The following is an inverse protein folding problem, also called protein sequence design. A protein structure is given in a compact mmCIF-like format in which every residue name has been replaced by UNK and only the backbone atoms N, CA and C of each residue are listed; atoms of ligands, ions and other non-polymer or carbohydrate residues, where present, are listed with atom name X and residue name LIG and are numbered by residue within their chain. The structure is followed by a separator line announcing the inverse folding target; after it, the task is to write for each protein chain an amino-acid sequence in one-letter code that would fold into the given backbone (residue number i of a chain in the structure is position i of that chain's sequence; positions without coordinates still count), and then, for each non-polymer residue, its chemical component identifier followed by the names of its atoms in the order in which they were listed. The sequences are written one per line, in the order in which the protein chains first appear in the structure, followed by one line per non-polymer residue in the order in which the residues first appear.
data_IF_633401911634
#
_entry.id   IF_633401911634
#
_cell.length_a   1.000
_cell.length_b   1.000
_cell.length_c   1.000
_cell.angle_alpha   90.00
_cell.angle_beta   90.00
_cell.angle_gamma   90.00
#
_symmetry.space_group_name_H-M   'P 1'
#
loop_
_entity.id
_entity.type
_entity.pdbx_description
1 polymer ?
#
# COMPACT_ATOMS: atom_id res chain seq x y z
N UNK A 1 1.00 23.50 32.22
CA UNK A 1 -0.01 23.90 30.98
C UNK A 1 0.51 23.35 29.65
N UNK A 2 1.12 24.89 29.46
CA UNK A 2 1.82 25.14 27.89
C UNK A 2 2.91 25.16 27.88
N UNK A 3 4.10 24.74 26.36
CA UNK A 3 5.58 24.79 26.70
C UNK A 3 5.64 24.43 24.76
N UNK A 4 6.45 24.89 23.92
CA UNK A 4 7.57 24.33 23.51
C UNK A 4 8.27 23.68 23.14
N UNK A 5 8.86 23.02 23.06
CA UNK A 5 10.66 22.50 22.90
C UNK A 5 11.11 22.90 21.74
N UNK A 6 12.68 23.66 21.69
CA UNK A 6 13.33 23.94 21.00
C UNK A 6 14.72 23.19 20.88
N UNK A 7 15.06 22.22 20.31
CA UNK A 7 16.11 21.00 20.79
C UNK A 7 17.10 21.05 19.32
N UNK A 8 18.53 21.73 19.57
CA UNK A 8 19.54 21.63 18.59
C UNK A 8 21.10 21.12 19.24
N UNK A 9 21.19 20.02 18.53
CA UNK A 9 22.72 19.34 19.35
C UNK A 9 23.13 18.18 18.48
N UNK A 10 24.36 17.74 18.21
CA UNK A 10 25.00 16.70 18.18
C UNK A 10 25.61 15.98 19.07
N UNK A 11 25.38 14.37 19.73
CA UNK A 11 25.57 13.88 20.26
C UNK A 11 25.09 12.67 19.94
N UNK A 12 25.89 11.31 20.80
CA UNK A 12 25.73 10.02 20.41
C UNK A 12 24.35 9.33 20.88
N UNK A 13 23.82 9.93 22.06
CA UNK A 13 22.19 9.83 22.25
C UNK A 13 21.72 10.89 22.52
N UNK A 14 20.53 11.64 22.01
CA UNK A 14 19.30 12.87 22.04
C UNK A 14 18.30 12.41 22.21
N UNK A 15 18.01 12.25 22.95
CA UNK A 15 16.28 12.54 23.87
C UNK A 15 15.32 13.54 24.57
N UNK A 16 14.22 13.96 23.81
CA UNK A 16 13.51 14.71 23.82
C UNK A 16 12.14 14.11 24.63
N UNK A 17 11.36 15.06 25.28
CA UNK A 17 10.36 14.55 25.65
C UNK A 17 9.37 15.81 25.82
N UNK A 18 8.42 15.89 25.63
CA UNK A 18 7.46 17.01 26.07
C UNK A 18 5.77 16.83 26.59
N UNK A 19 5.98 16.64 27.44
CA UNK A 19 4.22 16.23 28.11
C UNK A 19 3.31 17.63 28.90
N UNK A 20 3.63 18.75 28.08
CA UNK A 20 2.90 19.47 28.72
C UNK A 20 1.17 19.57 28.20
N UNK A 21 0.23 19.75 28.40
CA UNK A 21 -1.15 19.60 28.32
C UNK A 21 -1.07 20.11 26.87
N UNK A 22 -0.63 21.56 26.21
CA UNK A 22 -0.29 22.04 24.46
C UNK A 22 1.16 22.57 24.56
N UNK A 23 1.81 22.25 23.25
CA UNK A 23 2.69 22.69 22.68
C UNK A 23 4.02 21.58 21.88
N UNK A 24 4.66 22.31 20.76
CA UNK A 24 5.11 21.30 20.19
C UNK A 24 6.61 20.71 21.09
N UNK A 25 7.33 20.07 20.13
CA UNK A 25 8.74 20.02 19.73
C UNK A 25 9.06 20.11 18.08
N UNK A 26 10.36 20.84 18.73
CA UNK A 26 11.06 21.42 16.95
C UNK A 26 13.08 20.94 17.38
N UNK A 27 12.88 19.41 16.84
CA UNK A 27 14.01 18.96 16.80
C UNK A 27 14.40 19.19 15.70
N UNK A 28 15.45 20.15 15.50
CA UNK A 28 16.58 20.44 14.25
C UNK A 28 17.84 20.38 14.26
N UNK A 29 18.57 20.00 13.38
CA UNK A 29 20.20 19.36 13.68
C UNK A 29 20.43 18.42 14.58
N UNK A 30 19.51 17.38 15.13
CA UNK A 30 20.44 16.20 15.66
C UNK A 30 20.43 15.17 14.90
N UNK A 31 22.02 15.47 14.64
CA UNK A 31 23.38 14.72 14.38
C UNK A 31 23.28 13.57 15.75
N UNK A 32 23.30 12.06 15.59
CA UNK A 32 23.51 11.54 16.33
C UNK A 32 23.53 9.93 16.20
N UNK A 33 24.33 8.60 17.44
CA UNK A 33 23.55 7.44 16.71
C UNK A 33 22.63 7.18 17.39
N UNK A 34 22.06 7.52 18.22
CA UNK A 34 20.53 7.64 18.33
C UNK A 34 19.81 9.03 18.96
N UNK A 35 18.53 9.05 18.43
CA UNK A 35 17.89 10.29 18.37
C UNK A 35 16.59 9.61 18.88
N UNK A 36 16.38 10.05 20.10
CA UNK A 36 14.39 9.70 20.51
C UNK A 36 13.71 11.13 21.03
N UNK A 37 12.46 11.43 20.26
CA UNK A 37 11.26 12.39 20.27
C UNK A 37 10.37 11.98 20.97
N UNK A 38 9.95 12.39 21.64
CA UNK A 38 8.03 11.82 22.12
C UNK A 38 7.38 13.22 23.39
N UNK A 39 6.35 13.05 22.59
CA UNK A 39 5.39 14.12 22.56
C UNK A 39 4.19 13.63 23.14
N UNK A 40 3.75 14.30 24.45
CA UNK A 40 2.26 13.41 24.93
C UNK A 40 1.78 14.21 25.61
N UNK A 41 0.11 14.56 25.58
CA UNK A 41 -0.54 15.60 26.36
C UNK A 41 -2.02 15.90 25.77
N UNK A 42 -2.60 16.95 25.60
CA UNK A 42 -4.23 17.09 24.63
C UNK A 42 -3.61 17.36 23.11
N UNK A 43 -2.92 18.55 22.93
CA UNK A 43 -2.24 18.73 21.71
C UNK A 43 -0.84 19.55 21.18
N UNK A 44 -0.78 18.96 20.01
CA UNK A 44 1.09 19.09 19.74
C UNK A 44 1.68 18.23 18.55
N UNK A 45 2.43 18.82 17.85
CA UNK A 45 3.19 18.61 16.93
C UNK A 45 4.20 17.98 17.35
N UNK A 46 5.05 17.30 16.46
CA UNK A 46 6.92 17.24 16.54
C UNK A 46 6.94 17.70 15.09
N UNK A 47 8.14 18.40 14.93
CA UNK A 47 8.68 18.30 13.62
C UNK A 47 10.03 18.04 13.90
N UNK A 48 10.03 16.71 13.15
CA UNK A 48 11.83 16.23 13.01
C UNK A 48 12.60 16.59 12.13
N UNK A 49 13.84 16.74 12.08
CA UNK A 49 15.10 17.12 11.27
C UNK A 49 16.14 16.66 12.08
N UNK A 50 16.66 15.09 11.37
CA UNK A 50 18.05 14.96 11.89
C UNK A 50 18.41 14.03 11.11
N UNK A 51 19.55 13.00 11.91
CA UNK A 51 20.43 12.33 11.03
C UNK A 51 20.73 11.04 12.07
N UNK A 52 21.09 9.58 12.14
CA UNK A 52 21.82 9.00 12.93
C UNK A 52 21.06 7.56 12.28
N UNK A 53 21.58 6.77 13.42
CA UNK A 53 21.81 5.43 13.22
C UNK A 53 20.24 4.34 13.79
N UNK A 54 19.81 5.36 14.85
CA UNK A 54 18.60 4.51 14.91
C UNK A 54 17.53 6.01 15.29
N UNK A 55 16.42 6.23 14.30
CA UNK A 55 15.90 7.64 14.52
C UNK A 55 14.28 7.28 15.11
N UNK A 56 13.63 7.60 16.34
CA UNK A 56 12.51 7.14 16.68
C UNK A 56 11.55 8.34 17.23
N UNK A 57 10.59 8.46 16.50
CA UNK A 57 9.90 9.93 16.44
C UNK A 57 8.59 9.43 17.17
N UNK A 58 7.69 9.58 18.20
CA UNK A 58 6.08 9.03 18.82
C UNK A 58 5.81 10.63 19.63
N UNK A 59 4.43 10.66 18.57
CA UNK A 59 3.43 11.56 18.88
C UNK A 59 2.42 11.25 19.45
N UNK A 60 1.96 11.17 20.77
CA UNK A 60 0.71 10.22 21.33
C UNK A 60 -0.17 11.18 22.14
N UNK A 61 0.00 12.59 21.73
CA UNK A 61 -1.10 13.51 21.72
C UNK A 61 -2.78 12.87 21.24
N UNK A 62 -3.76 14.17 21.68
CA UNK A 62 -5.30 13.56 21.37
C UNK A 62 -5.38 14.13 19.61
N UNK A 63 -4.50 15.44 19.58
CA UNK A 63 -4.62 15.78 18.50
C UNK A 63 -3.17 16.78 17.97
N UNK A 64 -2.34 15.99 16.95
CA UNK A 64 -1.59 16.67 16.88
C UNK A 64 -0.60 15.64 15.74
N UNK A 65 0.51 16.38 14.54
CA UNK A 65 1.01 15.83 13.50
C UNK A 65 2.32 15.22 14.21
N UNK A 66 3.05 14.49 13.06
CA UNK A 66 4.44 14.16 12.94
C UNK A 66 4.82 14.60 11.44
N UNK A 67 5.78 15.45 11.32
CA UNK A 67 6.89 16.30 9.95
C UNK A 67 7.74 15.16 10.81
N UNK A 68 8.51 14.85 9.93
CA UNK A 68 9.67 14.07 10.11
C UNK A 68 10.75 13.95 8.29
N UNK A 69 11.87 14.52 8.88
CA UNK A 69 12.51 14.65 8.29
C UNK A 69 14.23 14.37 8.20
N UNK A 70 14.22 13.15 7.69
CA UNK A 70 15.77 12.40 8.50
C UNK A 70 16.26 11.13 7.20
N UNK A 71 17.46 10.85 7.83
CA UNK A 71 18.59 9.57 7.13
C UNK A 71 18.57 9.03 8.68
N UNK A 72 18.74 7.63 8.40
CA UNK A 72 19.66 6.60 9.14
C UNK A 72 19.16 5.32 9.24
N UNK A 73 20.01 4.82 9.91
CA UNK A 73 20.15 2.81 10.09
C UNK A 73 18.21 2.34 9.88
N UNK A 74 17.76 3.05 11.31
CA UNK A 74 16.30 2.44 11.43
C UNK A 74 15.64 4.32 11.83
N UNK A 75 14.49 4.09 11.09
CA UNK A 75 13.53 5.54 11.45
C UNK A 75 12.66 4.68 11.73
N UNK A 76 11.92 5.15 12.90
CA UNK A 76 10.67 4.49 13.49
C UNK A 76 9.56 5.90 14.15
N UNK A 77 8.66 6.34 13.28
CA UNK A 77 7.84 7.51 13.55
C UNK A 77 6.42 6.76 13.78
N UNK A 78 5.85 6.82 14.80
CA UNK A 78 4.86 6.64 15.02
C UNK A 78 3.22 7.95 16.13
N UNK A 79 2.63 7.56 15.04
CA UNK A 79 1.58 8.65 15.26
C UNK A 79 0.51 7.77 16.62
N UNK A 80 0.38 7.51 17.56
CA UNK A 80 -0.41 6.47 19.08
C UNK A 80 -1.33 7.11 18.95
N UNK A 81 -2.99 6.76 18.83
CA UNK A 81 -4.19 7.08 19.53
C UNK A 81 -4.40 8.48 19.20
N UNK A 82 -5.65 9.15 19.92
CA UNK A 82 -5.83 10.50 20.06
C UNK A 82 -7.17 10.33 18.86
N UNK A 83 -7.35 11.57 18.70
CA UNK A 83 -8.63 12.01 18.07
C UNK A 83 -8.02 12.24 16.06
N UNK A 84 -7.19 13.22 16.07
CA UNK A 84 -6.81 13.29 15.14
C UNK A 84 -5.01 13.46 14.67
N UNK A 85 -4.29 12.67 13.90
CA UNK A 85 -3.03 13.01 13.46
C UNK A 85 -2.79 12.90 12.19
N UNK A 86 -1.98 13.53 11.76
CA UNK A 86 -1.27 13.14 10.54
C UNK A 86 -0.02 12.86 10.55
N UNK A 87 1.17 11.77 9.34
CA UNK A 87 2.69 11.73 9.71
C UNK A 87 3.22 12.06 8.19
N UNK A 88 3.61 12.62 7.91
CA UNK A 88 4.53 13.43 6.99
C UNK A 88 6.04 12.55 7.83
N UNK A 89 5.94 11.70 6.55
CA UNK A 89 7.62 11.01 6.31
C UNK A 89 8.57 11.52 5.16
N UNK A 90 9.38 11.86 5.29
CA UNK A 90 10.41 12.34 3.75
C UNK A 90 11.48 11.44 4.35
N UNK A 91 12.44 10.75 3.95
CA UNK A 91 13.91 10.26 4.59
C UNK A 91 14.16 8.69 3.80
N UNK A 92 15.59 8.57 4.07
CA UNK A 92 15.91 7.29 3.88
C UNK A 92 16.77 6.86 4.74
N UNK A 93 16.66 5.33 4.97
CA UNK A 93 17.01 5.02 5.39
C UNK A 93 17.32 3.22 5.27
N UNK A 94 18.28 1.90 6.39
CA UNK A 94 18.06 0.76 6.00
C UNK A 94 16.36 0.11 6.45
N UNK A 95 15.82 0.86 7.21
CA UNK A 95 14.95 0.07 7.50
C UNK A 95 13.82 1.66 8.12
N UNK A 96 12.62 1.79 7.26
CA UNK A 96 12.14 3.11 7.60
C UNK A 96 10.41 2.44 7.98
N UNK A 97 9.92 2.36 9.10
CA UNK A 97 8.75 2.39 9.58
C UNK A 97 7.63 3.20 10.17
N UNK A 98 6.87 3.31 9.61
CA UNK A 98 5.85 4.42 9.97
C UNK A 98 4.48 3.85 10.26
N UNK A 99 4.01 4.16 11.37
CA UNK A 99 2.57 3.56 11.92
C UNK A 99 1.74 5.00 12.47
N UNK A 100 0.76 4.92 12.02
CA UNK A 100 -0.72 5.73 12.53
C UNK A 100 -1.94 4.77 12.99
N UNK A 101 -2.04 4.76 14.69
CA UNK A 101 -3.08 4.52 15.28
C UNK A 101 -3.86 5.63 15.73
N UNK A 102 -4.06 6.99 14.87
CA UNK A 102 -5.22 8.07 15.60
C UNK A 102 -6.35 7.72 15.00
N UNK A 103 -7.37 8.10 15.48
CA UNK A 103 -8.45 7.68 15.30
C UNK A 103 -9.20 8.17 13.58
N UNK A 104 -8.53 9.27 12.96
CA UNK A 104 -8.52 9.99 12.06
C UNK A 104 -7.23 10.43 11.28
N UNK A 105 -6.41 10.59 10.20
CA UNK A 105 -5.58 11.28 10.05
C UNK A 105 -5.18 10.07 8.70
N UNK A 106 -4.07 10.74 7.68
CA UNK A 106 -3.51 10.65 6.66
C UNK A 106 -1.83 10.08 7.12
N UNK A 107 -1.26 9.24 6.06
CA UNK A 107 0.06 9.18 5.84
C UNK A 107 0.66 9.39 4.76
N UNK A 108 1.70 9.91 5.01
CA UNK A 108 2.28 10.83 3.46
C UNK A 108 3.99 10.00 3.79
N UNK A 109 4.27 9.12 2.96
CA UNK A 109 5.48 8.84 2.91
C UNK A 109 6.12 9.03 1.84
N UNK A 110 7.57 9.35 1.47
CA UNK A 110 8.14 9.62 0.14
C UNK A 110 9.76 9.09 1.04
N UNK A 111 10.48 8.03 0.27
CA UNK A 111 11.51 7.43 1.00
C UNK A 111 12.10 6.18 0.18
N UNK A 112 13.37 6.14 0.59
CA UNK A 112 14.13 4.95 0.26
C UNK A 112 14.95 4.13 1.20
N UNK A 113 15.15 2.87 1.07
CA UNK A 113 15.33 1.92 2.06
C UNK A 113 15.85 0.61 1.57
N UNK A 114 16.20 -0.41 2.01
CA UNK A 114 15.98 -1.85 2.53
C UNK A 114 14.40 -2.47 2.72
N UNK A 115 13.98 -1.59 3.88
CA UNK A 115 12.62 -2.27 3.58
C UNK A 115 11.78 -0.90 4.07
N UNK A 116 10.93 -0.66 3.36
CA UNK A 116 9.81 0.40 3.88
C UNK A 116 8.79 -0.02 4.50
N UNK A 117 7.99 0.40 5.78
CA UNK A 117 6.59 -0.70 6.24
C UNK A 117 5.71 0.68 6.98
N UNK A 118 4.59 0.45 6.22
CA UNK A 118 3.15 1.32 6.96
C UNK A 118 2.17 0.48 7.73
N UNK A 119 2.36 0.88 9.16
CA UNK A 119 1.06 0.44 9.30
C UNK A 119 0.16 1.34 9.85
N UNK A 120 -1.07 1.35 9.38
CA UNK A 120 -2.14 2.52 9.43
C UNK A 120 -3.45 1.56 9.70
N UNK A 121 -3.82 2.22 10.81
CA UNK A 121 -5.28 1.62 11.28
C UNK A 121 -6.40 3.05 11.23
N UNK A 122 -5.39 4.32 11.57
CA UNK A 122 -6.53 5.66 11.26
C UNK A 122 -7.63 5.45 10.03
N UNK A 123 -8.73 6.10 10.33
CA UNK A 123 -9.15 6.83 9.04
C UNK A 123 -8.80 7.58 8.02
N UNK A 124 -8.22 7.47 7.15
CA UNK A 124 -7.39 8.28 6.37
C UNK A 124 -6.76 7.60 5.50
N UNK A 125 -5.91 8.51 4.33
CA UNK A 125 -5.69 7.90 3.09
C UNK A 125 -3.82 7.73 3.60
N UNK A 126 -3.19 6.75 2.72
CA UNK A 126 -1.77 6.83 2.80
C UNK A 126 -1.50 7.05 1.12
N UNK A 127 -0.36 7.83 1.03
CA UNK A 127 0.87 8.54 -0.01
C UNK A 127 1.79 7.64 0.01
N UNK A 128 2.00 6.80 -0.79
CA UNK A 128 2.98 5.79 -0.70
C UNK A 128 4.15 6.55 -1.92
N UNK A 129 5.44 7.01 -1.58
CA UNK A 129 5.90 7.32 -3.14
C UNK A 129 7.73 6.95 -2.56
N UNK A 130 8.19 5.72 -2.63
CA UNK A 130 9.32 5.36 -2.51
C UNK A 130 9.87 3.72 -3.53
N UNK A 131 11.35 3.70 -3.00
CA UNK A 131 11.97 2.76 -3.37
C UNK A 131 12.18 1.75 -2.61
N UNK A 132 12.59 0.55 -2.31
CA UNK A 132 13.47 -0.48 -1.51
C UNK A 132 13.02 -2.07 -1.96
N UNK A 133 13.95 -2.48 -1.36
CA UNK A 133 14.12 -4.44 -1.40
C UNK A 133 12.64 -4.78 -0.89
N UNK A 134 12.49 -3.83 0.38
CA UNK A 134 10.73 -4.12 0.42
C UNK A 134 9.90 -3.38 1.04
N UNK A 135 8.78 -3.14 0.38
CA UNK A 135 7.54 -2.00 0.39
C UNK A 135 6.72 -3.23 0.68
N UNK A 136 6.29 -3.08 2.26
CA UNK A 136 4.92 -3.22 3.08
C UNK A 136 3.95 -2.14 3.38
N UNK A 137 2.82 -2.30 3.05
CA UNK A 137 1.84 -1.62 3.31
C UNK A 137 0.58 -2.18 3.97
N UNK A 138 0.43 -1.61 5.08
CA UNK A 138 -1.12 -2.60 5.66
C UNK A 138 -2.16 -1.53 6.00
N UNK A 139 -2.94 -0.98 5.68
CA UNK A 139 -4.07 -0.45 5.81
C UNK A 139 -5.57 -1.14 6.64
N UNK A 140 -5.88 -0.94 7.80
CA UNK A 140 -7.02 -1.42 8.60
C UNK A 140 -7.84 -0.71 9.06
N UNK A 141 -7.89 0.75 8.11
CA UNK A 141 -8.49 1.77 9.21
C UNK A 141 -9.97 1.40 7.93
N UNK A 142 -11.43 1.75 8.63
CA UNK A 142 -12.85 1.66 7.96
C UNK A 142 -12.90 2.07 6.71
N UNK A 143 -12.22 3.52 6.82
CA UNK A 143 -12.25 4.12 5.54
C UNK A 143 -10.94 5.01 5.47
N UNK A 144 -11.00 4.82 4.18
CA UNK A 144 -9.44 5.77 3.70
C UNK A 144 -8.75 4.93 2.33
N UNK A 145 -8.39 5.80 1.64
CA UNK A 145 -7.96 5.25 -0.10
C UNK A 145 -6.26 5.27 0.10
N UNK A 146 -5.68 4.42 -0.63
CA UNK A 146 -4.07 4.04 -0.77
C UNK A 146 -3.98 4.94 -2.41
N UNK A 147 -2.99 5.43 -2.48
CA UNK A 147 -2.64 5.67 -3.54
C UNK A 147 -0.84 5.53 -3.26
N UNK A 148 -0.26 4.41 -4.27
CA UNK A 148 0.88 3.68 -3.91
C UNK A 148 1.43 4.40 -5.38
N UNK A 149 2.82 4.82 -5.44
CA UNK A 149 4.15 4.45 -6.39
C UNK A 149 5.49 4.29 -5.92
N UNK A 150 5.66 2.61 -6.42
CA UNK A 150 7.39 2.45 -5.99
C UNK A 150 7.40 1.16 -6.67
N UNK A 151 8.70 0.94 -6.12
CA UNK A 151 9.17 -0.14 -6.81
C UNK A 151 10.62 -1.25 -5.92
N UNK A 152 11.17 -2.18 -6.34
CA UNK A 152 11.90 -2.49 -5.96
C UNK A 152 12.26 -4.33 -5.58
N UNK A 153 12.41 -4.80 -4.86
CA UNK A 153 12.20 -6.55 -4.88
C UNK A 153 10.81 -7.14 -4.41
N UNK A 154 10.48 -6.44 -3.46
CA UNK A 154 9.08 -7.46 -2.67
C UNK A 154 8.27 -6.01 -2.50
N UNK A 155 7.10 -6.26 -3.37
CA UNK A 155 6.00 -5.25 -2.80
C UNK A 155 4.45 -5.91 -2.11
N UNK A 156 4.14 -5.41 -1.11
CA UNK A 156 3.49 -6.04 -0.23
C UNK A 156 2.27 -4.81 -0.23
N UNK A 157 0.90 -5.05 -0.49
CA UNK A 157 0.02 -4.56 -0.09
C UNK A 157 -1.17 -4.79 0.49
N UNK A 158 -1.51 -4.52 0.91
CA UNK A 158 -3.03 -5.03 2.25
C UNK A 158 -3.53 -4.06 2.78
N UNK A 159 -5.16 -4.31 1.91
CA UNK A 159 -6.41 -3.00 2.34
C UNK A 159 -7.64 -4.21 2.86
N UNK A 160 -7.90 -3.33 4.27
CA UNK A 160 -9.01 -3.93 4.39
C UNK A 160 -9.74 -3.05 5.71
N UNK A 161 -11.23 -2.79 5.19
CA UNK A 161 -11.84 -2.21 5.40
C UNK A 161 -13.41 -2.13 5.25
N UNK A 162 -14.17 -0.96 5.64
CA UNK A 162 -15.27 -0.99 5.06
C UNK A 162 -15.06 -0.14 3.14
N UNK A 163 -14.31 0.75 3.55
CA UNK A 163 -14.63 1.69 1.98
C UNK A 163 -13.12 2.11 2.24
N UNK A 164 -13.33 2.34 0.36
CA UNK A 164 -11.77 2.94 0.09
C UNK A 164 -11.14 2.38 -1.03
N UNK A 165 -10.61 3.74 -2.28
CA UNK A 165 -10.38 3.15 -3.42
C UNK A 165 -8.56 3.10 -3.34
N UNK A 166 -8.14 2.23 -4.54
CA UNK A 166 -6.56 1.97 -4.70
C UNK A 166 -6.17 2.59 -6.16
N UNK A 167 -4.94 3.17 -6.14
CA UNK A 167 -4.43 3.31 -7.41
C UNK A 167 -2.61 2.99 -6.68
N UNK A 168 -2.40 1.78 -7.93
CA UNK A 168 -1.35 1.57 -7.17
C UNK A 168 -0.84 1.16 -8.59
N UNK A 169 0.97 1.36 -8.46
CA UNK A 169 2.09 1.94 -9.41
C UNK A 169 2.81 1.17 -9.00
N UNK A 170 3.01 -0.11 -9.23
CA UNK A 170 4.08 -0.78 -8.39
C UNK A 170 5.02 -1.81 -9.52
N UNK A 171 6.30 -1.59 -9.67
CA UNK A 171 7.32 -1.83 -10.00
C UNK A 171 8.18 -3.01 -9.43
N UNK A 172 8.29 -4.68 -9.52
CA UNK A 172 9.40 -5.21 -8.37
C UNK A 172 9.70 -6.51 -8.63
N UNK A 173 10.85 -7.11 -8.15
CA UNK A 173 10.62 -8.44 -8.16
C UNK A 173 9.51 -9.50 -8.26
N UNK A 174 8.83 -9.11 -6.93
CA UNK A 174 7.23 -9.72 -6.76
C UNK A 174 6.63 -8.74 -5.76
N UNK A 175 5.27 -8.90 -6.72
CA UNK A 175 4.10 -7.59 -6.32
C UNK A 175 2.87 -9.09 -5.76
N UNK A 176 2.43 -8.73 -4.36
CA UNK A 176 1.18 -9.04 -3.40
C UNK A 176 0.12 -8.15 -3.22
N UNK A 177 -1.01 -8.15 -3.76
CA UNK A 177 -1.93 -7.39 -3.03
C UNK A 177 -2.97 -8.03 -2.74
N UNK A 178 -3.56 -7.77 -1.86
CA UNK A 178 -4.68 -8.09 -0.84
C UNK A 178 -5.74 -6.89 -0.80
N UNK A 179 -6.57 -7.01 -1.07
CA UNK A 179 -7.33 -6.08 -1.34
C UNK A 179 -9.22 -6.01 -0.91
N UNK A 180 -9.69 -5.60 0.60
CA UNK A 180 -10.87 -6.26 1.12
C UNK A 180 -11.78 -4.71 0.99
N UNK A 181 -11.83 -4.43 0.67
CA UNK A 181 -13.15 -3.32 0.78
C UNK A 181 -14.16 -2.64 -0.27
N UNK A 182 -14.91 -2.30 -0.06
CA UNK A 182 -16.25 -1.25 -0.84
C UNK A 182 -15.14 0.09 -2.04
N UNK A 183 -15.26 -0.51 -3.10
CA UNK A 183 -14.56 1.12 -3.71
C UNK A 183 -13.65 0.05 -4.99
N UNK A 184 -13.21 1.34 -5.99
CA UNK A 184 -12.36 0.77 -7.20
C UNK A 184 -10.94 0.97 -6.97
N UNK A 185 -10.71 -0.25 -7.25
CA UNK A 185 -9.58 -0.37 -7.23
C UNK A 185 -8.68 -0.56 -8.86
N UNK A 186 -7.52 0.05 -8.90
CA UNK A 186 -6.83 0.59 -10.08
C UNK A 186 -5.35 -0.04 -9.50
N UNK A 187 -4.79 -1.37 -10.41
CA UNK A 187 -3.70 -1.58 -10.17
C UNK A 187 -3.10 -2.01 -11.21
N UNK A 188 -1.48 -1.49 -11.87
CA UNK A 188 -0.53 -1.31 -12.44
C UNK A 188 0.87 -2.36 -11.72
N UNK A 189 0.93 -3.69 -12.03
CA UNK A 189 1.86 -4.37 -11.54
C UNK A 189 2.84 -4.76 -12.85
N UNK A 190 3.91 -4.04 -12.33
CA UNK A 190 5.37 -4.86 -13.18
C UNK A 190 6.19 -5.51 -12.38
N UNK A 191 6.65 -6.66 -12.95
CA UNK A 191 7.33 -7.19 -12.17
C UNK A 191 8.08 -8.39 -12.68
N UNK A 192 9.22 -8.94 -12.42
CA UNK A 192 9.98 -9.88 -12.81
C UNK A 192 9.86 -11.64 -12.68
N UNK A 193 9.08 -11.49 -11.58
CA UNK A 193 9.14 -12.88 -11.66
C UNK A 193 7.48 -13.41 -11.54
N UNK A 194 6.40 -12.51 -10.29
CA UNK A 194 5.38 -12.34 -9.64
C UNK A 194 4.23 -11.55 -9.51
N UNK A 195 2.92 -11.52 -9.76
CA UNK A 195 2.52 -10.35 -9.45
C UNK A 195 0.98 -11.20 -9.41
N UNK A 196 0.48 -11.26 -7.72
CA UNK A 196 -0.81 -11.85 -7.47
C UNK A 196 -1.40 -10.93 -6.55
N UNK A 197 -2.57 -11.16 -7.15
CA UNK A 197 -3.64 -9.89 -6.86
C UNK A 197 -4.78 -10.51 -6.29
N UNK A 198 -5.36 -10.53 -4.83
CA UNK A 198 -6.54 -10.86 -4.32
C UNK A 198 -7.61 -10.09 -3.95
N UNK A 199 -8.67 -10.05 -4.75
CA UNK A 199 -9.79 -8.56 -4.38
C UNK A 199 -11.04 -9.06 -3.73
N UNK A 200 -11.24 -9.09 -2.92
CA UNK A 200 -13.04 -8.97 -1.89
C UNK A 200 -13.49 -7.71 -1.40
N UNK A 201 -15.19 -7.57 -1.70
CA UNK A 201 -15.52 -6.79 -1.35
C UNK A 201 -16.65 -6.68 -2.49
N UNK A 202 -16.58 -5.20 -2.89
CA UNK A 202 -17.93 -4.70 -3.95
C UNK A 202 -17.09 -3.60 -4.69
N UNK A 203 -17.17 -3.19 -5.73
CA UNK A 203 -16.87 -2.26 -7.09
C UNK A 203 -15.56 -2.86 -7.72
N UNK A 204 -15.82 -2.18 -8.93
CA UNK A 204 -14.67 -2.54 -10.25
C UNK A 204 -13.37 -2.25 -9.61
N UNK A 205 -12.71 -3.30 -10.41
CA UNK A 205 -11.12 -3.74 -10.42
C UNK A 205 -10.17 -3.72 -12.01
N UNK A 206 -9.81 -2.76 -12.11
CA UNK A 206 -9.05 -2.69 -12.86
C UNK A 206 -7.67 -3.00 -13.34
N UNK A 207 -6.67 -4.35 -13.77
CA UNK A 207 -5.54 -4.50 -13.46
C UNK A 207 -5.07 -4.15 -14.88
N UNK A 208 -3.65 -4.10 -14.50
CA UNK A 208 -2.36 -4.43 -15.92
C UNK A 208 -1.46 -4.77 -15.01
N UNK A 209 -0.88 -6.28 -15.52
CA UNK A 209 -0.23 -7.03 -14.42
C UNK A 209 0.84 -7.55 -16.12
N UNK A 210 2.13 -7.28 -15.65
CA UNK A 210 3.40 -7.75 -16.55
C UNK A 210 4.14 -8.59 -15.54
N UNK A 211 4.61 -9.79 -15.72
CA UNK A 211 5.52 -10.28 -15.17
C UNK A 211 5.55 -12.25 -15.55
N UNK A 212 6.47 -12.97 -15.31
CA UNK A 212 5.95 -13.98 -15.89
C UNK A 212 5.20 -14.51 -15.76
N UNK A 213 4.29 -14.53 -13.92
CA UNK A 213 3.08 -15.36 -13.76
C UNK A 213 2.69 -14.37 -13.07
N UNK A 214 1.47 -13.89 -13.50
CA UNK A 214 0.29 -12.94 -12.84
C UNK A 214 -1.02 -14.23 -12.52
N UNK A 215 -1.56 -14.03 -11.31
CA UNK A 215 -2.03 -14.63 -10.88
C UNK A 215 -3.44 -13.39 -9.73
N UNK A 216 -4.87 -13.98 -10.74
CA UNK A 216 -5.99 -12.48 -9.90
C UNK A 216 -6.82 -13.50 -9.73
N UNK A 217 -7.27 -13.18 -8.21
CA UNK A 217 -8.44 -13.76 -7.94
C UNK A 217 -9.16 -12.77 -7.15
N UNK A 218 -10.71 -12.47 -7.99
CA UNK A 218 -11.15 -11.88 -7.67
C UNK A 218 -12.47 -12.29 -7.48
N UNK A 219 -12.88 -12.18 -6.24
CA UNK A 219 -14.16 -12.67 -5.11
C UNK A 219 -14.96 -11.40 -4.68
N UNK A 220 -16.12 -11.07 -5.73
CA UNK A 220 -16.64 -9.58 -5.21
C UNK A 220 -18.18 -10.02 -5.14
N UNK A 221 -19.11 -9.18 -4.35
CA UNK A 221 -20.69 -9.22 -4.58
C UNK A 221 -21.03 -8.96 -6.02
N UNK A 222 -20.31 -7.58 -6.10
CA UNK A 222 -20.68 -6.91 -7.57
C UNK A 222 -19.22 -5.94 -8.11
N UNK A 223 -19.12 -6.01 -9.06
CA UNK A 223 -18.31 -4.82 -9.89
C UNK A 223 -17.44 -5.46 -10.76
N UNK A 224 -17.50 -4.69 -12.07
CA UNK A 224 -16.50 -5.13 -13.29
C UNK A 224 -15.29 -5.88 -12.50
N UNK A 225 -14.72 -6.67 -13.64
CA UNK A 225 -13.01 -6.78 -13.89
C UNK A 225 -12.65 -6.28 -15.10
N UNK A 226 -11.92 -5.13 -15.36
CA UNK A 226 -11.19 -5.12 -16.47
C UNK A 226 -9.68 -5.92 -16.36
N UNK A 227 -8.90 -6.78 -16.80
CA UNK A 227 -7.61 -7.25 -17.26
C UNK A 227 -7.06 -7.04 -18.06
N UNK A 228 -5.60 -6.85 -18.31
CA UNK A 228 -4.72 -7.30 -19.20
C UNK A 228 -3.56 -7.34 -18.27
N UNK A 229 -2.92 -8.87 -18.90
CA UNK A 229 -2.34 -9.56 -18.49
C UNK A 229 -1.26 -9.78 -19.45
N UNK A 230 -0.09 -10.33 -19.58
CA UNK A 230 1.54 -10.31 -20.25
C UNK A 230 2.30 -11.05 -19.03
N UNK A 231 2.39 -12.58 -19.74
CA UNK A 231 3.13 -13.14 -18.66
C UNK A 231 3.56 -14.79 -19.58
N UNK A 232 4.71 -15.34 -19.27
CA UNK A 232 4.85 -16.93 -19.33
C UNK A 232 3.22 -18.06 -18.79
N UNK A 233 2.45 -16.94 -18.06
CA UNK A 233 1.24 -17.57 -17.13
C UNK A 233 0.41 -16.78 -16.60
N UNK A 234 -1.27 -16.83 -17.03
CA UNK A 234 -2.09 -16.35 -16.54
C UNK A 234 -3.07 -16.70 -16.06
N UNK A 235 -3.06 -15.92 -14.82
CA UNK A 235 -4.65 -17.44 -13.78
C UNK A 235 -5.01 -16.45 -13.59
N UNK A 236 -6.62 -16.66 -13.70
CA UNK A 236 -7.33 -15.72 -13.52
C UNK A 236 -8.97 -16.17 -12.92
N UNK A 237 -9.54 -16.04 -12.00
CA UNK A 237 -10.35 -16.22 -10.88
C UNK A 237 -11.08 -15.50 -10.77
N UNK A 238 -12.36 -15.39 -11.88
CA UNK A 238 -13.50 -14.12 -10.97
C UNK A 238 -14.47 -14.75 -11.17
N UNK A 239 -14.64 -14.56 -9.42
CA UNK A 239 -16.26 -14.97 -8.76
C UNK A 239 -17.32 -13.21 -8.80
N UNK A 240 -18.17 -13.37 -9.13
CA UNK A 240 -19.23 -11.81 -9.09
C UNK A 240 -19.89 -11.45 -9.61
N UNK A 241 -20.57 -10.58 -9.97
CA UNK A 241 -21.70 -10.31 -10.41
C UNK A 241 -21.06 -8.88 -10.91
N UNK A 242 -20.77 -9.12 -12.85
CA UNK A 242 -20.32 -7.88 -13.64
C UNK A 242 -20.06 -8.50 -14.75
N UNK A 243 -19.48 -7.53 -15.58
CA UNK A 243 -18.56 -7.86 -16.63
C UNK A 243 -17.31 -8.35 -16.47
N UNK A 244 -16.65 -9.69 -17.02
CA UNK A 244 -15.32 -9.50 -16.81
C UNK A 244 -15.02 -9.44 -18.30
N UNK A 245 -14.07 -8.26 -18.76
CA UNK A 245 -13.02 -8.04 -19.42
C UNK A 245 -11.93 -8.39 -19.61
N UNK A 246 -11.36 -9.08 -20.24
CA UNK A 246 -9.80 -10.09 -20.16
C UNK A 246 -8.97 -9.94 -20.99
N UNK A 247 -7.94 -9.57 -21.31
CA UNK A 247 -6.55 -9.43 -22.73
C UNK A 247 -5.38 -9.84 -22.33
N UNK A 248 -5.61 -11.29 -22.46
CA UNK A 248 -4.48 -12.05 -21.44
C UNK A 248 -3.31 -12.70 -22.92
N UNK A 249 -2.10 -12.33 -23.00
CA UNK A 249 -1.17 -12.59 -23.58
C UNK A 249 -0.05 -13.36 -22.77
N UNK A 250 0.49 -14.50 -23.86
CA UNK A 250 1.41 -15.41 -22.83
C UNK A 250 1.69 -16.73 -23.62
N UNK A 251 2.65 -17.66 -22.85
CA UNK A 251 2.34 -19.09 -22.94
C UNK A 251 0.98 -19.74 -22.91
N UNK A 252 0.61 -19.64 -21.69
CA UNK A 252 -0.06 -20.02 -21.09
C UNK A 252 -1.44 -18.72 -20.44
N UNK A 253 -2.75 -19.20 -21.22
CA UNK A 253 -4.08 -18.35 -20.31
C UNK A 253 -5.01 -19.49 -19.76
N UNK A 254 -5.41 -18.84 -18.49
CA UNK A 254 -6.21 -19.70 -17.27
C UNK A 254 -7.28 -18.93 -16.84
N UNK A 255 -8.64 -19.19 -17.30
CA UNK A 255 -9.82 -17.98 -16.93
C UNK A 255 -10.86 -19.65 -16.58
N UNK A 256 -11.11 -19.06 -14.80
CA UNK A 256 -11.93 -19.55 -14.58
C UNK A 256 -13.32 -18.47 -14.18
N UNK A 257 -14.51 -18.54 -14.70
CA UNK A 257 -15.76 -17.15 -14.22
C UNK A 257 -16.81 -18.31 -13.12
N UNK A 258 -17.23 -17.47 -12.58
CA UNK A 258 -18.18 -18.28 -11.44
C UNK A 258 -19.20 -16.57 -11.39
N UNK A 259 -20.51 -16.51 -10.79
CA UNK A 259 -21.32 -15.41 -10.90
C UNK A 259 -22.23 -15.46 -11.57
N UNK A 260 -22.33 -14.06 -12.41
CA UNK A 260 -23.28 -13.56 -13.34
C UNK A 260 -22.79 -12.58 -13.82
N UNK A 261 -22.96 -12.38 -15.18
CA UNK A 261 -22.47 -11.25 -15.68
C UNK A 261 -21.70 -11.71 -17.41
N UNK A 262 -21.66 -10.67 -18.26
CA UNK A 262 -21.09 -11.20 -19.24
C UNK A 262 -19.02 -11.63 -19.13
N UNK A 263 -18.51 -12.25 -20.54
CA UNK A 263 -17.50 -12.41 -20.12
C UNK A 263 -16.77 -11.54 -21.56
N UNK A 264 -16.30 -11.08 -21.79
CA UNK A 264 -15.62 -10.62 -23.06
C UNK A 264 -13.94 -11.21 -23.06
N UNK A 265 -13.71 -11.95 -23.74
CA UNK A 265 -12.11 -12.57 -24.10
C UNK A 265 -11.56 -12.22 -25.29
N UNK A 266 -10.27 -12.01 -24.62
CA UNK A 266 -9.21 -11.58 -26.17
C UNK A 266 -7.56 -12.77 -25.43
N UNK A 267 -7.75 -13.82 -25.72
CA UNK A 267 -6.46 -14.50 -25.26
C UNK A 267 -5.92 -14.95 -26.70
N UNK A 268 -4.29 -14.41 -26.27
CA UNK A 268 -3.82 -15.24 -27.28
C UNK A 268 -2.35 -15.72 -26.43
N UNK A 269 -2.09 -16.98 -26.69
CA UNK A 269 -1.09 -18.09 -25.91
C UNK A 269 -1.03 -19.48 -26.68
N UNK A 270 -0.10 -20.36 -26.38
CA UNK A 270 0.42 -20.94 -27.13
C UNK A 270 -1.12 -22.29 -26.43
N UNK A 271 -1.43 -22.29 -24.87
CA UNK A 271 -2.67 -22.70 -24.51
C UNK A 271 -3.57 -21.66 -23.87
N UNK A 272 -4.95 -21.40 -24.56
CA UNK A 272 -5.96 -21.01 -23.50
C UNK A 272 -6.90 -22.00 -23.36
N UNK A 273 -7.44 -21.68 -21.79
CA UNK A 273 -8.35 -22.64 -21.49
C UNK A 273 -9.49 -21.47 -20.35
N UNK A 274 -10.65 -21.66 -20.77
CA UNK A 274 -11.37 -21.00 -20.01
C UNK A 274 -12.52 -22.06 -19.43
N UNK A 275 -13.46 -21.74 -18.39
CA UNK A 275 -14.11 -22.07 -17.80
C UNK A 275 -15.11 -21.58 -17.13
N UNK A 276 -16.57 -21.62 -17.33
CA UNK A 276 -17.78 -20.47 -16.90
C UNK A 276 -18.34 -21.43 -16.14
N UNK A 277 -18.72 -20.87 -15.18
CA UNK A 277 -19.78 -21.67 -14.18
C UNK A 277 -21.03 -20.19 -14.17
N UNK A 278 -20.61 -19.58 -15.03
CA UNK A 278 -21.53 -18.24 -15.02
C UNK A 278 -22.98 -18.36 -15.40
N UNK A 279 -23.43 -16.72 -14.99
CA UNK A 279 -24.95 -16.89 -16.19
C UNK A 279 -24.46 -15.49 -16.79
N UNK A 280 -24.60 -15.71 -18.29
CA UNK A 280 -24.00 -14.38 -19.07
C UNK A 280 -23.64 -14.86 -20.32
N UNK A 281 -23.95 -13.89 -21.34
CA UNK A 281 -22.73 -14.05 -22.40
C UNK A 281 -21.52 -13.73 -22.34
N UNK A 282 -20.69 -15.30 -23.57
CA UNK A 282 -19.53 -15.35 -23.35
C UNK A 282 -19.37 -14.73 -24.88
N UNK A 283 -18.06 -13.92 -25.05
CA UNK A 283 -17.78 -12.88 -26.65
C UNK A 283 -16.17 -13.70 -26.41
N UNK A 284 -15.69 -13.61 -27.30
CA UNK A 284 -14.30 -13.87 -27.51
C UNK A 284 -13.48 -14.43 -28.84
N UNK A 285 -12.29 -13.95 -28.47
CA UNK A 285 -11.18 -14.52 -29.64
C UNK A 285 -10.17 -15.21 -28.41
N UNK A 286 -10.10 -16.55 -29.01
CA UNK A 286 -8.88 -17.71 -28.04
C UNK A 286 -7.70 -17.99 -29.75
N UNK A 287 -6.36 -17.47 -29.40
CA UNK A 287 -5.48 -18.13 -30.43
C UNK A 287 -4.32 -18.58 -29.99
N UNK A 288 -4.62 -20.06 -30.65
CA UNK A 288 -2.91 -20.42 -29.76
C UNK A 288 -3.21 -22.10 -30.15
N UNK A 289 -2.53 -23.03 -29.79
CA UNK A 289 -2.40 -24.29 -30.61
C UNK A 289 -3.11 -25.12 -29.87
N UNK A 290 -3.54 -24.84 -28.50
CA UNK A 290 -4.75 -25.33 -27.50
C UNK A 290 -5.41 -24.39 -27.35
N UNK A 291 -7.01 -24.54 -27.62
CA UNK A 291 -7.98 -23.49 -27.25
C UNK A 291 -9.14 -24.43 -26.75
N UNK A 292 -9.44 -24.29 -25.50
CA UNK A 292 -10.71 -25.28 -24.32
C UNK A 292 -11.72 -24.15 -23.78
N UNK A 293 -12.74 -24.63 -23.68
CA UNK A 293 -13.52 -23.50 -23.18
C UNK A 293 -15.17 -24.61 -22.77
#
# INVERSE_FOLDING_TARGET
DQGDIHFTGIGAYNKVTNSASRGSIYFTGGIGAYNKVERRGYSGDIVFYGAGFYNRVINVTHKGNIDFVGIGGYNLVERRGGYRGNISFKGAGVANHVVNTARSGNTNFIGGGAANIIDHSANGNILFIGIGAINKITHTGNYGDINFIGGGGGNFITRSGRRGNGDLSVLGGGNVVTWSTDGRLKAKLGGSRLNKLNRYGRGNTDLILVSLGNIVKVEVSEGNLNLMGVGVANIVTYKGKGTLNARLFGGANVITREGSGNSILYLLAGANVFTDFSTGNVRGSLFGGLNIV
#
